data_IF_443796029017
#
_entry.id   IF_443796029017
#
_cell.length_a   1.000
_cell.length_b   1.000
_cell.length_c   1.000
_cell.angle_alpha   90.00
_cell.angle_beta   90.00
_cell.angle_gamma   90.00
#
_symmetry.space_group_name_H-M   'P 1'
#
loop_
_entity.id
_entity.type
_entity.pdbx_description
1 polymer ?
#
# COMPACT_ATOMS: atom_id res chain seq x y z
N UNK A 1 -4.50 -11.20 -6.89
CA UNK A 1 -2.95 -10.59 -6.90
C UNK A 1 -3.10 -9.68 -5.25
N UNK A 2 -2.25 -9.97 -4.82
CA UNK A 2 -2.50 -9.81 -3.39
C UNK A 2 -0.93 -8.91 -2.74
N UNK A 3 -1.95 -7.54 -2.44
CA UNK A 3 -0.76 -7.03 -1.54
C UNK A 3 0.38 -6.95 -1.02
N UNK A 4 1.61 -6.78 -0.80
CA UNK A 4 2.65 -7.52 -0.40
C UNK A 4 2.61 -7.59 1.29
N UNK A 5 3.23 -8.41 1.98
CA UNK A 5 3.34 -8.51 3.38
C UNK A 5 4.10 -7.63 4.51
N UNK A 6 4.28 -6.65 4.99
CA UNK A 6 4.98 -5.83 5.29
C UNK A 6 5.37 -6.57 6.49
N UNK A 7 6.40 -6.36 7.30
CA UNK A 7 6.75 -6.05 8.60
C UNK A 7 5.97 -5.38 9.50
N UNK A 8 5.12 -4.39 9.23
CA UNK A 8 4.00 -4.22 10.09
C UNK A 8 2.90 -4.75 10.25
N UNK A 9 2.84 -5.54 9.13
CA UNK A 9 2.04 -7.07 9.39
C UNK A 9 2.02 -7.71 10.49
N UNK A 10 2.89 -8.20 10.71
CA UNK A 10 3.50 -8.93 11.66
C UNK A 10 3.32 -8.55 12.77
N UNK A 11 3.70 -7.23 13.32
CA UNK A 11 3.47 -6.46 14.46
C UNK A 11 2.27 -5.97 14.87
N UNK A 12 1.34 -5.62 13.62
CA UNK A 12 -0.24 -5.67 13.92
C UNK A 12 -1.04 -6.75 14.89
N UNK A 13 -0.01 -8.07 14.01
CA UNK A 13 -1.00 -9.49 14.23
C UNK A 13 -0.09 -9.81 15.74
N UNK A 14 1.35 -9.64 16.18
CA UNK A 14 1.46 -9.94 17.36
C UNK A 14 0.51 -8.29 18.45
N UNK A 15 0.43 -7.60 18.42
CA UNK A 15 -0.38 -6.11 18.89
C UNK A 15 -1.61 -6.99 19.21
N UNK A 16 -2.22 -7.87 18.36
CA UNK A 16 -3.43 -8.10 18.63
C UNK A 16 -3.73 -9.73 19.21
N UNK A 17 -2.55 -10.35 19.39
CA UNK A 17 -2.51 -11.59 20.47
C UNK A 17 -2.01 -10.87 21.46
N UNK A 18 -1.59 -9.72 21.69
CA UNK A 18 -1.00 -9.27 23.34
C UNK A 18 -2.33 -8.47 23.69
N UNK A 19 -3.28 -7.89 22.74
CA UNK A 19 -4.23 -7.63 23.02
C UNK A 19 -5.45 -8.05 23.13
N UNK A 20 -5.45 -9.18 22.58
CA UNK A 20 -6.90 -10.35 23.05
C UNK A 20 -6.01 -11.25 24.73
N UNK A 21 -4.93 -10.74 25.07
CA UNK A 21 -4.48 -11.63 26.40
C UNK A 21 -5.05 -11.27 27.05
N UNK A 22 -4.97 -9.51 26.83
CA UNK A 22 -4.85 -8.69 28.20
C UNK A 22 -6.37 -8.45 28.22
N UNK A 23 -7.10 -8.56 27.08
CA UNK A 23 -8.66 -8.26 27.84
C UNK A 23 -9.19 -9.67 28.54
N UNK A 24 -8.38 -10.87 28.30
CA UNK A 24 -8.60 -11.90 28.89
C UNK A 24 -8.43 -12.01 30.26
N UNK A 25 -7.39 -11.50 30.41
CA UNK A 25 -6.66 -10.73 32.01
C UNK A 25 -7.61 -10.23 32.97
N UNK A 26 -8.00 -8.71 32.23
CA UNK A 26 -9.19 -8.45 32.73
C UNK A 26 -10.49 -8.87 33.17
N UNK A 27 -10.85 -9.12 31.92
CA UNK A 27 -11.69 -9.97 32.25
C UNK A 27 -11.77 -11.15 33.61
N UNK A 28 -10.89 -11.88 33.91
CA UNK A 28 -10.71 -12.96 34.91
C UNK A 28 -10.02 -12.48 36.35
N UNK A 29 -9.76 -11.17 36.28
CA UNK A 29 -8.93 -10.39 37.42
C UNK A 29 -10.21 -10.12 38.33
N UNK A 30 -10.64 -10.69 39.28
CA UNK A 30 -11.37 -10.82 40.78
C UNK A 30 -11.81 -9.30 41.34
N UNK A 31 -10.51 -8.53 41.37
CA UNK A 31 -10.44 -7.19 41.89
C UNK A 31 -11.24 -5.94 40.99
N UNK A 32 -11.52 -6.21 39.67
CA UNK A 32 -12.33 -5.05 39.29
C UNK A 32 -13.71 -5.31 39.11
N UNK A 33 -14.25 -4.70 39.65
CA UNK A 33 -15.65 -4.39 39.08
C UNK A 33 -16.41 -4.41 37.57
N UNK A 34 -17.65 -5.00 37.19
CA UNK A 34 -18.23 -5.25 35.85
C UNK A 34 -17.63 -3.26 35.27
N UNK A 35 -18.05 -2.62 36.34
CA UNK A 35 -17.55 -1.01 35.18
C UNK A 35 -16.51 -0.97 35.36
N UNK A 36 -15.66 -0.86 36.61
CA UNK A 36 -14.00 -1.01 36.29
C UNK A 36 -13.22 -2.06 34.88
N UNK A 37 -13.88 -3.09 34.60
CA UNK A 37 -13.64 -3.71 33.51
C UNK A 37 -13.99 -2.77 32.05
N UNK A 38 -14.78 -2.79 32.36
CA UNK A 38 -15.26 -2.02 30.91
C UNK A 38 -14.84 -0.57 30.80
N UNK A 39 -14.34 -0.48 31.90
CA UNK A 39 -13.24 1.27 31.34
C UNK A 39 -11.99 0.54 31.09
N UNK A 40 -11.25 -0.51 32.16
CA UNK A 40 -9.86 -0.77 31.42
C UNK A 40 -9.73 -1.36 30.39
N UNK A 41 -10.85 -2.00 29.81
CA UNK A 41 -11.29 -2.86 28.36
C UNK A 41 -11.17 -1.94 27.91
N UNK A 42 -11.89 -0.70 27.58
CA UNK A 42 -12.14 0.55 26.97
C UNK A 42 -10.71 1.58 26.65
N UNK A 43 -10.04 1.85 27.51
CA UNK A 43 -8.16 2.29 27.48
C UNK A 43 -7.51 1.18 26.65
N UNK A 44 -7.87 -0.15 27.43
CA UNK A 44 -6.88 -1.13 26.13
C UNK A 44 -7.18 -1.31 24.69
N UNK A 45 -8.83 -1.09 24.66
CA UNK A 45 -8.93 -1.03 23.29
C UNK A 45 -8.91 0.34 22.02
N UNK A 46 -8.77 1.16 23.13
CA UNK A 46 -8.84 2.60 22.28
C UNK A 46 -7.11 2.91 21.68
N UNK A 47 -6.28 2.16 22.99
CA UNK A 47 -5.00 2.36 22.91
C UNK A 47 -4.08 1.51 21.80
N UNK A 48 -5.06 -0.03 22.05
CA UNK A 48 -4.64 0.09 20.82
C UNK A 48 -4.33 -0.22 19.59
N UNK A 49 -5.91 0.47 19.42
CA UNK A 49 -6.30 1.13 18.10
C UNK A 49 -4.75 2.24 18.00
N UNK A 50 -5.00 2.46 18.72
CA UNK A 50 -4.28 4.38 18.24
C UNK A 50 -2.65 3.51 17.58
N UNK A 51 -2.03 2.51 18.38
CA UNK A 51 -1.07 1.59 17.84
C UNK A 51 -0.90 0.98 16.44
N UNK A 52 -2.27 0.51 16.43
CA UNK A 52 -2.68 -0.52 15.21
C UNK A 52 -2.40 0.58 13.99
N UNK A 53 -2.99 1.84 13.91
CA UNK A 53 -3.54 2.87 13.36
C UNK A 53 -1.96 3.56 13.27
N UNK A 54 -0.90 3.75 14.11
CA UNK A 54 0.39 3.85 13.70
C UNK A 54 0.89 3.08 12.70
N UNK A 55 0.69 1.64 12.76
CA UNK A 55 1.58 0.83 11.86
C UNK A 55 1.01 0.86 10.78
N UNK A 56 0.07 0.93 10.22
CA UNK A 56 -0.96 1.06 9.02
C UNK A 56 0.06 2.23 8.38
N UNK A 57 -0.45 3.70 9.33
CA UNK A 57 0.13 4.80 8.55
C UNK A 57 1.50 4.54 8.43
N UNK A 58 2.72 3.57 8.99
CA UNK A 58 4.23 3.35 8.85
C UNK A 58 3.87 2.35 7.35
N UNK A 59 3.19 1.37 7.42
CA UNK A 59 2.90 0.04 5.99
C UNK A 59 2.52 1.14 4.77
N UNK A 60 1.77 2.22 4.96
CA UNK A 60 1.08 2.52 3.92
C UNK A 60 2.47 3.84 3.52
N UNK A 61 3.19 4.58 4.21
CA UNK A 61 4.36 5.21 4.18
C UNK A 61 5.61 3.86 3.08
N UNK A 62 5.75 2.88 3.74
CA UNK A 62 6.82 2.19 3.23
C UNK A 62 6.55 1.87 2.02
N UNK A 63 4.84 1.28 1.64
CA UNK A 63 4.46 0.65 0.64
C UNK A 63 4.72 1.73 -0.46
N UNK A 64 4.46 3.19 -0.10
CA UNK A 64 4.29 4.83 -1.19
C UNK A 64 6.00 4.68 -1.82
N UNK A 65 6.71 4.60 -0.50
CA UNK A 65 8.29 4.62 -0.51
C UNK A 65 9.39 3.97 -1.48
N UNK A 66 8.25 2.42 -1.49
CA UNK A 66 9.01 1.28 -2.60
C UNK A 66 8.01 1.74 -3.69
N UNK A 67 7.05 1.98 -3.72
CA UNK A 67 6.37 2.65 -5.02
C UNK A 67 7.04 3.25 -5.56
N UNK A 68 7.65 4.42 -5.03
CA UNK A 68 8.55 5.73 -5.71
C UNK A 68 9.77 5.25 -6.14
N UNK A 69 10.21 4.11 -5.57
CA UNK A 69 11.71 3.73 -6.04
C UNK A 69 11.43 2.73 -6.98
N UNK A 70 10.63 1.57 -7.18
CA UNK A 70 10.30 1.45 -7.93
C UNK A 70 10.16 2.16 -9.53
N UNK A 71 9.05 2.94 -9.28
CA UNK A 71 8.68 3.90 -10.58
C UNK A 71 10.36 4.67 -11.05
N UNK A 72 11.03 4.80 -10.23
CA UNK A 72 12.10 5.88 -10.30
C UNK A 72 13.21 5.01 -11.09
N UNK A 73 13.29 3.63 -10.70
CA UNK A 73 14.17 2.37 -11.00
C UNK A 73 13.73 2.01 -12.60
N UNK A 74 12.15 1.52 -12.60
CA UNK A 74 11.78 0.96 -13.75
C UNK A 74 11.26 2.32 -15.36
N UNK A 75 11.01 3.43 -14.81
CA UNK A 75 10.80 4.03 -15.92
C UNK A 75 11.73 5.89 -16.00
N UNK A 76 12.25 5.80 -14.68
CA UNK A 76 12.98 7.04 -13.97
C UNK A 76 14.47 7.35 -14.97
N UNK A 77 15.47 8.40 -14.97
CA UNK A 77 16.30 8.73 -15.28
C UNK A 77 17.73 7.87 -14.95
N UNK A 78 18.88 8.04 -14.56
CA UNK A 78 20.08 7.40 -13.69
C UNK A 78 19.84 8.81 -12.65
N UNK A 79 20.41 8.41 -11.63
CA UNK A 79 21.09 9.67 -10.52
C UNK A 79 21.64 10.63 -10.86
N UNK A 80 22.46 10.29 -12.19
CA UNK A 80 24.00 11.08 -12.87
C UNK A 80 23.69 11.66 -13.91
N UNK A 81 22.07 11.15 -14.92
CA UNK A 81 21.74 11.87 -16.16
C UNK A 81 22.37 13.00 -16.65
N UNK A 82 22.72 13.20 -17.79
CA UNK A 82 23.27 14.80 -17.76
C UNK A 82 21.81 15.30 -17.91
N UNK A 83 22.23 16.77 -18.49
CA UNK A 83 21.46 17.83 -18.79
C UNK A 83 20.67 17.79 -19.92
N UNK A 84 21.23 17.18 -20.98
CA UNK A 84 20.82 16.25 -22.29
C UNK A 84 20.22 15.44 -22.09
N UNK A 85 20.38 14.55 -21.56
CA UNK A 85 19.37 13.20 -20.78
C UNK A 85 18.09 13.97 -20.32
N UNK A 86 18.10 14.80 -19.44
CA UNK A 86 17.42 15.10 -18.67
C UNK A 86 16.12 16.13 -19.57
N UNK A 87 16.66 16.59 -20.87
CA UNK A 87 15.97 17.38 -21.75
C UNK A 87 15.36 16.29 -22.82
N UNK A 88 15.84 15.43 -22.86
CA UNK A 88 14.94 14.78 -23.72
C UNK A 88 14.55 13.75 -23.56
N UNK A 89 14.41 13.45 -22.16
CA UNK A 89 13.51 12.98 -21.09
C UNK A 89 12.10 13.45 -21.12
N UNK A 90 12.32 14.91 -21.19
CA UNK A 90 11.21 16.02 -21.19
C UNK A 90 10.84 15.77 -22.26
N UNK A 91 11.30 16.14 -23.38
CA UNK A 91 11.00 15.96 -24.41
C UNK A 91 9.85 14.36 -25.09
N UNK A 92 10.60 13.22 -24.62
CA UNK A 92 9.91 12.40 -24.66
C UNK A 92 8.68 11.97 -23.58
N UNK A 93 8.22 12.35 -23.06
CA UNK A 93 7.12 12.33 -21.74
C UNK A 93 6.49 13.54 -22.95
N UNK A 94 6.57 14.52 -23.35
CA UNK A 94 5.98 15.27 -24.23
C UNK A 94 5.02 14.53 -25.24
N UNK A 95 6.06 13.59 -25.71
CA UNK A 95 5.48 13.07 -26.78
C UNK A 95 4.78 11.58 -26.99
N UNK A 96 5.29 10.94 -25.61
CA UNK A 96 4.17 9.83 -25.06
C UNK A 96 2.67 10.66 -24.70
N UNK A 97 2.90 11.61 -23.91
CA UNK A 97 1.46 12.40 -23.36
C UNK A 97 0.60 12.46 -25.15
N UNK A 98 1.29 13.07 -26.33
CA UNK A 98 0.21 12.84 -27.27
C UNK A 98 -0.25 12.02 -27.94
N UNK A 99 0.04 10.47 -27.11
CA UNK A 99 -0.47 9.65 -28.15
C UNK A 99 -2.12 9.14 -27.26
N UNK A 100 -3.07 9.08 -28.03
CA UNK A 100 -4.26 9.48 -27.56
C UNK A 100 -4.99 7.91 -26.76
N UNK A 101 -4.40 6.67 -27.14
CA UNK A 101 -4.99 5.33 -27.38
C UNK A 101 -3.21 4.37 -26.64
N UNK A 102 -3.50 3.40 -26.23
CA UNK A 102 -2.78 2.10 -26.08
C UNK A 102 -2.25 1.56 -27.49
N UNK A 103 -2.97 1.76 -28.53
CA UNK A 103 -2.92 1.74 -29.67
C UNK A 103 -1.13 2.53 -29.94
N UNK A 104 -1.53 3.89 -30.30
CA UNK A 104 -0.77 4.98 -30.22
C UNK A 104 0.02 4.91 -30.07
N UNK A 105 0.40 4.21 -28.52
CA UNK A 105 1.28 4.30 -27.74
C UNK A 105 2.16 3.11 -27.59
N UNK A 106 1.42 2.09 -28.28
CA UNK A 106 2.51 1.00 -28.61
C UNK A 106 2.94 0.90 -29.92
N UNK A 107 3.03 1.94 -31.21
CA UNK A 107 2.94 2.21 -32.27
C UNK A 107 4.33 2.95 -31.97
N UNK A 108 4.59 4.19 -30.73
CA UNK A 108 5.57 4.80 -30.46
C UNK A 108 6.37 3.89 -29.71
N UNK A 109 6.43 2.95 -28.91
CA UNK A 109 7.29 2.00 -28.49
C UNK A 109 7.71 1.28 -29.44
N UNK A 110 7.26 0.31 -30.78
CA UNK A 110 7.88 -0.46 -31.90
C UNK A 110 8.97 0.99 -32.03
N UNK A 111 8.37 1.96 -32.31
CA UNK A 111 9.95 2.69 -33.33
C UNK A 111 10.72 3.27 -32.37
N UNK A 112 10.59 3.75 -31.26
CA UNK A 112 11.60 3.16 -29.72
C UNK A 112 12.71 2.27 -29.78
N UNK A 113 12.18 1.12 -30.19
CA UNK A 113 12.62 -0.38 -29.93
C UNK A 113 13.63 -0.47 -31.44
N UNK A 114 12.90 -0.24 -32.21
CA UNK A 114 13.54 0.02 -33.37
C UNK A 114 14.93 0.40 -33.44
N UNK A 115 14.92 2.07 -32.54
CA UNK A 115 16.28 2.63 -33.01
C UNK A 115 16.63 2.47 -31.08
N UNK A 116 16.89 1.52 -30.64
CA UNK A 116 17.19 1.27 -28.89
C UNK A 116 17.10 2.86 -28.15
N UNK A 117 16.08 3.51 -28.38
CA UNK A 117 15.79 4.79 -28.43
C UNK A 117 15.22 4.23 -26.53
N UNK A 118 16.08 4.19 -25.47
CA UNK A 118 15.87 3.98 -23.78
C UNK A 118 15.20 4.95 -23.27
N UNK A 119 15.33 6.34 -23.34
CA UNK A 119 15.06 7.32 -23.06
C UNK A 119 13.18 8.01 -23.68
N UNK A 120 13.12 7.29 -24.83
CA UNK A 120 11.54 7.63 -25.57
C UNK A 120 10.80 5.80 -24.57
N UNK A 121 11.52 4.89 -24.75
CA UNK A 121 10.81 3.84 -24.16
C UNK A 121 10.62 3.97 -23.27
N UNK A 122 11.28 4.64 -21.65
CA UNK A 122 10.46 4.68 -20.41
C UNK A 122 10.07 6.12 -20.34
N UNK A 123 9.71 6.74 -21.34
CA UNK A 123 8.67 7.99 -21.04
C UNK A 123 7.61 7.04 -21.52
N UNK A 124 7.38 5.92 -22.57
CA UNK A 124 6.24 5.58 -23.25
C UNK A 124 5.77 4.56 -21.83
N UNK A 125 6.54 3.77 -20.99
CA UNK A 125 6.14 3.01 -19.92
C UNK A 125 5.36 3.89 -18.91
N UNK A 126 6.19 5.00 -18.38
CA UNK A 126 5.62 5.96 -17.59
C UNK A 126 3.65 6.08 -18.15
N UNK A 127 4.36 7.09 -19.05
CA UNK A 127 2.24 7.07 -19.33
C UNK A 127 1.71 6.02 -19.84
N UNK A 128 2.26 4.63 -19.71
CA UNK A 128 1.69 3.28 -20.22
C UNK A 128 0.92 3.02 -18.56
N UNK A 129 1.80 2.87 -17.90
CA UNK A 129 1.61 2.43 -16.36
C UNK A 129 0.79 3.52 -15.44
N UNK A 130 0.86 4.91 -15.93
CA UNK A 130 -0.06 5.98 -15.55
C UNK A 130 -1.86 5.53 -15.83
N UNK A 131 -1.55 5.44 -17.24
CA UNK A 131 -3.29 4.92 -17.94
C UNK A 131 -3.49 3.96 -17.76
N UNK A 132 -2.73 2.79 -17.07
CA UNK A 132 -3.18 1.05 -17.05
C UNK A 132 -3.05 0.47 -18.45
N UNK A 133 -2.96 0.95 -19.35
CA UNK A 133 -2.68 0.08 -20.36
C UNK A 133 -2.10 -1.14 -20.33
N UNK A 134 -2.22 -1.89 -20.06
CA UNK A 134 -1.46 -3.11 -20.14
C UNK A 134 -0.67 -3.83 -20.92
N UNK A 135 -1.14 -3.92 -22.39
CA UNK A 135 -0.42 -4.38 -23.58
C UNK A 135 0.58 -4.01 -23.75
N UNK A 136 0.52 -2.09 -23.51
CA UNK A 136 2.24 -1.72 -23.94
C UNK A 136 3.22 -2.00 -23.09
N UNK A 137 2.79 -2.05 -21.68
CA UNK A 137 3.17 -2.29 -20.64
C UNK A 137 3.91 -3.93 -21.00
N UNK A 138 3.41 -5.00 -21.23
CA UNK A 138 3.47 -6.52 -21.51
C UNK A 138 4.63 -6.43 -22.52
N UNK A 139 4.21 -6.04 -23.22
CA UNK A 139 5.40 -5.13 -24.63
C UNK A 139 6.61 -4.60 -24.70
N UNK A 140 6.29 -4.04 -23.37
CA UNK A 140 8.02 -3.40 -22.84
C UNK A 140 8.81 -4.58 -21.91
N UNK A 141 7.85 -5.22 -21.28
CA UNK A 141 8.33 -6.60 -20.79
C UNK A 141 9.23 -7.54 -21.20
N UNK A 142 8.23 -7.92 -22.61
CA UNK A 142 8.86 -8.77 -23.52
C UNK A 142 10.32 -8.85 -23.57
N UNK A 143 10.87 -7.03 -24.05
CA UNK A 143 12.08 -6.58 -24.23
C UNK A 143 13.40 -6.88 -23.03
N UNK A 144 12.51 -6.95 -21.90
CA UNK A 144 12.85 -5.83 -20.60
C UNK A 144 12.52 -7.08 -19.29
N UNK A 145 13.03 -8.78 -19.80
CA UNK A 145 12.24 -9.09 -18.97
C UNK A 145 13.48 -9.47 -17.60
N UNK A 146 14.19 -8.80 -17.36
CA UNK A 146 15.30 -8.40 -16.03
C UNK A 146 14.09 -7.96 -15.28
N UNK A 147 13.64 -7.00 -15.34
CA UNK A 147 12.12 -6.18 -14.74
C UNK A 147 10.88 -6.60 -14.35
N UNK A 148 10.44 -7.97 -15.11
CA UNK A 148 9.21 -8.31 -15.00
C UNK A 148 8.70 -8.03 -13.49
N UNK A 149 9.89 -9.01 -12.72
CA UNK A 149 9.48 -9.11 -11.03
C UNK A 149 9.21 -7.63 -10.14
N UNK A 150 9.87 -6.75 -10.78
CA UNK A 150 9.66 -5.63 -10.41
C UNK A 150 8.29 -4.90 -10.87
N UNK A 151 7.70 -4.63 -12.26
CA UNK A 151 6.42 -4.65 -12.85
C UNK A 151 5.46 -5.05 -11.66
N UNK A 152 5.48 -6.45 -11.47
CA UNK A 152 4.79 -6.97 -10.46
C UNK A 152 4.14 -6.49 -9.29
N UNK A 153 6.05 -6.38 -8.39
CA UNK A 153 5.79 -5.79 -7.09
C UNK A 153 5.18 -4.31 -7.27
N UNK A 154 5.30 -3.72 -8.31
CA UNK A 154 4.83 -2.03 -8.67
C UNK A 154 3.18 -2.48 -8.54
N UNK A 155 3.12 -3.51 -9.47
CA UNK A 155 1.14 -3.69 -9.87
C UNK A 155 0.49 -4.25 -8.29
N UNK A 156 0.93 -4.64 -7.53
CA UNK A 156 0.84 -5.45 -6.25
C UNK A 156 0.67 -4.46 -5.36
N UNK A 157 1.38 -2.96 -5.87
CA UNK A 157 1.45 -1.67 -4.62
C UNK A 157 0.43 -1.25 -4.83
N UNK A 158 0.24 -1.50 -6.61
CA UNK A 158 -1.01 -0.28 -6.88
C UNK A 158 -2.42 -0.98 -6.43
N UNK A 159 -2.49 -2.00 -7.50
CA UNK A 159 -4.06 -2.57 -7.09
C UNK A 159 -4.32 -3.78 -6.72
N UNK A 160 -2.88 -4.37 -5.45
CA UNK A 160 -3.32 -5.44 -4.85
C UNK A 160 -4.33 -5.34 -4.65
N UNK A 161 -5.06 -3.64 -3.90
CA UNK A 161 -6.23 -4.02 -2.93
C UNK A 161 -8.04 -3.37 -4.26
N UNK A 162 -7.80 -3.63 -5.18
CA UNK A 162 -8.31 -3.35 -6.09
C UNK A 162 -9.44 -4.62 -7.34
N UNK A 163 -8.59 -5.59 -7.35
CA UNK A 163 -8.80 -6.68 -7.91
C UNK A 163 -10.42 -7.37 -7.33
N UNK A 164 -11.47 -6.94 -7.79
CA UNK A 164 -12.72 -8.02 -7.55
C UNK A 164 -13.29 -9.07 -7.35
N UNK A 165 -11.80 -9.89 -7.23
CA UNK A 165 -11.97 -11.67 -7.20
C UNK A 165 -11.39 -11.82 -5.52
N UNK A 166 -11.29 -10.94 -4.76
CA UNK A 166 -10.23 -10.86 -3.46
C UNK A 166 -10.50 -10.41 -2.09
N UNK A 167 -11.80 -9.63 -2.42
CA UNK A 167 -12.42 -8.80 -1.18
C UNK A 167 -12.51 -9.40 0.24
N UNK A 168 -12.41 -10.81 0.20
CA UNK A 168 -12.12 -11.41 1.33
C UNK A 168 -10.93 -11.68 1.91
N UNK A 169 -9.40 -11.53 1.37
CA UNK A 169 -8.33 -11.72 1.72
C UNK A 169 -7.85 -9.69 1.85
N UNK A 170 -8.59 -8.25 0.81
CA UNK A 170 -8.11 -7.15 1.38
C UNK A 170 -8.57 -7.13 2.69
N UNK A 171 -10.02 -7.55 2.85
CA UNK A 171 -10.64 -7.49 4.23
C UNK A 171 -10.03 -7.84 5.30
N UNK A 172 -9.17 -9.06 5.52
CA UNK A 172 -8.30 -9.51 6.23
C UNK A 172 -7.12 -8.41 6.58
N UNK A 173 -6.41 -8.10 5.25
CA UNK A 173 -5.39 -7.18 5.25
C UNK A 173 -5.42 -6.53 6.24
N UNK A 174 -6.83 -5.51 6.23
CA UNK A 174 -7.15 -4.06 6.74
C UNK A 174 -7.73 -4.67 8.14
N UNK A 175 -7.94 -5.43 8.42
CA UNK A 175 -8.78 -6.30 9.86
C UNK A 175 -7.36 -6.61 10.82
N UNK A 176 -5.97 -6.57 9.89
CA UNK A 176 -5.07 -7.01 10.85
C UNK A 176 -4.55 -5.39 11.70
N UNK A 177 -4.75 -4.23 11.47
CA UNK A 177 -4.86 -2.79 11.53
C UNK A 177 -5.81 -2.63 12.36
N UNK A 178 -6.82 -3.26 13.07
CA UNK A 178 -8.06 -3.00 13.85
C UNK A 178 -8.10 -4.01 14.89
N UNK A 179 -8.22 -3.68 16.29
CA UNK A 179 -8.64 -4.29 17.45
C UNK A 179 -9.85 -4.90 17.43
N UNK A 180 -10.21 -6.75 17.46
CA UNK A 180 -11.45 -6.46 17.65
C UNK A 180 -12.67 -5.83 18.94
N UNK A 181 -13.52 -5.43 18.86
CA UNK A 181 -14.22 -4.54 19.79
C UNK A 181 -14.97 -5.42 20.42
N UNK A 182 -14.30 -5.49 22.03
CA UNK A 182 -15.09 -6.76 23.05
C UNK A 182 -16.40 -5.99 23.30
N UNK A 183 -16.84 -7.06 23.84
CA UNK A 183 -18.59 -7.60 24.11
C UNK A 183 -19.09 -6.51 25.28
N UNK A 184 -17.92 -6.10 26.10
CA UNK A 184 -17.97 -5.09 26.88
C UNK A 184 -18.31 -3.90 26.78
N UNK A 185 -17.66 -3.21 25.90
CA UNK A 185 -17.77 -1.96 25.13
C UNK A 185 -18.42 -1.79 23.91
N UNK A 186 -19.00 -2.94 23.27
CA UNK A 186 -19.70 -3.37 21.82
C UNK A 186 -20.85 -2.08 21.60
N UNK A 187 -21.73 -2.13 22.88
CA UNK A 187 -22.86 -1.03 23.19
C UNK A 187 -22.18 0.71 22.81
N UNK A 188 -21.17 0.88 23.09
CA UNK A 188 -20.19 2.48 22.80
C UNK A 188 -20.45 2.68 21.91
N UNK A 189 -20.46 3.84 21.54
CA UNK A 189 -19.78 4.30 20.30
C UNK A 189 -18.53 5.02 20.64
N UNK A 190 -17.30 5.09 19.79
CA UNK A 190 -16.29 5.45 19.72
C UNK A 190 -16.05 6.62 20.36
N UNK A 191 -16.80 7.85 20.09
CA UNK A 191 -16.81 8.36 21.10
C UNK A 191 -17.08 8.54 22.43
N UNK A 192 -17.72 7.65 22.77
CA UNK A 192 -18.01 6.91 24.39
C UNK A 192 -17.04 6.23 24.88
N UNK A 193 -16.32 5.44 24.16
CA UNK A 193 -15.25 4.54 24.43
C UNK A 193 -14.25 5.86 24.73
N UNK A 194 -13.72 6.73 23.86
CA UNK A 194 -12.73 7.49 24.53
C UNK A 194 -12.97 8.21 25.64
N UNK A 195 -14.22 8.79 26.12
CA UNK A 195 -14.91 9.39 27.17
C UNK A 195 -14.68 8.36 28.81
N UNK A 196 -15.05 7.26 28.50
CA UNK A 196 -14.63 6.41 29.08
C UNK A 196 -13.04 5.42 29.31
N UNK A 197 -12.67 5.86 28.32
CA UNK A 197 -11.00 5.82 28.28
C UNK A 197 -10.31 7.16 29.02
N UNK A 198 -10.79 7.98 28.84
CA UNK A 198 -10.36 9.48 29.85
C UNK A 198 -10.71 8.69 30.94
N UNK A 199 -11.73 8.97 31.59
CA UNK A 199 -11.80 8.52 32.81
C UNK A 199 -11.23 7.59 33.93
N UNK A 200 -10.62 6.70 33.09
CA UNK A 200 -9.59 5.83 33.72
C UNK A 200 -8.20 6.33 34.73
N UNK A 201 -7.99 7.23 33.48
CA UNK A 201 -7.08 7.95 33.82
C UNK A 201 -6.51 8.94 35.25
#
# INVERSE_FOLDING_TARGET
>A
MTTPRTKQHELAETTRQQYQRRVEEIRNDRRFTPEAKQQAIAKLYRDTNHQLGQLRDERDATLNGRRIALEAEMFGLPKYASTSDTLSYRDALDRASRAEDGTALAALYDTAAISNDTILAKAILAKAYGDGEVDVINRYLEDHSTLETKAQELWDIRYGDEAAGQTLQNTFNDFAFQADKPTEIRALSDSMIEQVAEAAD
#
